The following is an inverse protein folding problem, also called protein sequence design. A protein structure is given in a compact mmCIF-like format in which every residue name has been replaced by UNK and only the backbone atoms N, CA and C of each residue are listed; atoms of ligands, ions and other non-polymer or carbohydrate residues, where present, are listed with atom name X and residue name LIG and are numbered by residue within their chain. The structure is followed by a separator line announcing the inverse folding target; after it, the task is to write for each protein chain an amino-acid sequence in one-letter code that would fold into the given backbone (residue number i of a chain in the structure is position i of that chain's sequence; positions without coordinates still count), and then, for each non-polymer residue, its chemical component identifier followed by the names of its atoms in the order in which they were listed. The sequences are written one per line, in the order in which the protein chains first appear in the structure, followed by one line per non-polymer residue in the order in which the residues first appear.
data_IF_715768857092
#
_entry.id   IF_715768857092
#
_cell.length_a   1.000
_cell.length_b   1.000
_cell.length_c   1.000
_cell.angle_alpha   90.00
_cell.angle_beta   90.00
_cell.angle_gamma   90.00
#
_symmetry.space_group_name_H-M   'P 1'
#
loop_
_entity.id
_entity.type
_entity.pdbx_description
1 polymer ?
#
# COMPACT_ATOMS: atom_id res chain seq x y z
N UNK A 1 -19.46 -12.58 18.79
CA UNK A 1 -18.33 -11.70 19.05
C UNK A 1 -17.59 -12.34 19.66
N UNK A 2 -16.98 -13.02 20.65
CA UNK A 2 -16.17 -13.38 20.82
C UNK A 2 -15.21 -14.45 20.12
N UNK A 3 -15.44 -14.93 18.79
CA UNK A 3 -14.44 -15.71 17.80
C UNK A 3 -14.05 -14.91 17.00
N UNK A 4 -14.15 -13.41 16.86
CA UNK A 4 -14.19 -12.88 16.11
C UNK A 4 -12.62 -12.10 16.33
N UNK A 5 -12.94 -11.76 17.77
CA UNK A 5 -11.88 -10.94 18.98
C UNK A 5 -10.56 -12.73 19.09
N UNK A 6 -10.79 -13.56 18.93
CA UNK A 6 -9.78 -14.58 19.33
C UNK A 6 -9.11 -14.81 18.10
N UNK A 7 -9.26 -14.63 17.24
CA UNK A 7 -8.57 -14.53 15.67
C UNK A 7 -7.52 -13.39 15.33
N UNK A 8 -8.17 -12.23 15.47
CA UNK A 8 -7.34 -10.80 15.50
C UNK A 8 -6.60 -11.27 16.73
N UNK A 9 -5.37 -11.68 17.02
CA UNK A 9 -4.27 -11.72 17.92
C UNK A 9 -3.19 -9.98 17.26
N UNK A 10 -3.79 -9.39 17.62
CA UNK A 10 -3.42 -7.99 17.38
C UNK A 10 -4.02 -6.71 18.89
N UNK A 11 -3.59 -6.08 18.66
CA UNK A 11 -3.86 -4.55 19.48
C UNK A 11 -5.38 -4.15 18.75
N UNK A 12 -6.45 -3.99 19.35
CA UNK A 12 -7.87 -3.77 19.37
C UNK A 12 -7.80 -2.43 18.94
N UNK A 13 -7.22 -1.37 19.69
CA UNK A 13 -7.17 0.15 19.49
C UNK A 13 -6.53 0.48 17.85
N UNK A 14 -5.33 -0.59 17.37
CA UNK A 14 -4.98 -0.01 16.13
C UNK A 14 -6.08 -0.53 15.46
N UNK A 15 -6.71 -1.68 14.89
CA UNK A 15 -8.00 -1.91 13.81
C UNK A 15 -9.14 -1.64 14.26
N UNK A 16 -9.17 -0.45 15.21
CA UNK A 16 -10.56 0.57 15.29
C UNK A 16 -10.07 2.01 14.77
N UNK A 17 -8.56 2.62 15.02
CA UNK A 17 -7.79 3.62 14.72
C UNK A 17 -7.76 3.21 12.93
N UNK A 18 -7.42 2.28 12.31
CA UNK A 18 -7.27 1.74 11.19
C UNK A 18 -8.94 1.85 10.17
N UNK A 19 -9.85 1.17 10.88
CA UNK A 19 -11.02 1.03 10.63
C UNK A 19 -11.74 2.46 10.63
N UNK A 20 -11.76 3.53 11.75
CA UNK A 20 -12.16 4.69 11.54
C UNK A 20 -11.37 5.54 10.33
N UNK A 21 -10.11 5.32 10.28
CA UNK A 21 -9.53 5.95 9.24
C UNK A 21 -10.22 5.72 7.53
N UNK A 22 -10.06 4.42 7.84
CA UNK A 22 -10.99 3.28 6.33
C UNK A 22 -12.26 4.47 5.55
N UNK A 23 -13.27 4.89 7.18
CA UNK A 23 -14.38 5.20 7.02
C UNK A 23 -14.36 6.32 6.37
N UNK A 24 -13.76 7.97 7.22
CA UNK A 24 -13.50 8.86 6.71
C UNK A 24 -12.19 8.85 5.83
N UNK A 25 -11.83 8.17 5.06
CA UNK A 25 -11.24 8.04 3.52
C UNK A 25 -12.30 8.49 2.86
N UNK A 26 -13.21 7.95 2.97
CA UNK A 26 -14.56 7.68 1.74
C UNK A 26 -14.97 9.42 1.36
N UNK A 27 -14.94 10.69 2.15
CA UNK A 27 -15.24 11.53 2.17
C UNK A 27 -14.13 12.57 0.98
N UNK A 28 -12.82 12.72 1.52
CA UNK A 28 -12.04 13.46 0.29
C UNK A 28 -12.30 12.26 -0.80
N UNK A 29 -12.00 11.59 -0.98
CA UNK A 29 -12.16 10.25 -2.12
C UNK A 29 -13.24 10.50 -2.78
N UNK A 30 -14.99 10.71 -2.26
CA UNK A 30 -15.43 11.24 -3.31
C UNK A 30 -15.73 12.72 -3.71
N UNK A 31 -15.26 13.53 -2.93
CA UNK A 31 -15.15 14.98 -3.20
C UNK A 31 -14.44 14.65 -4.43
N UNK A 32 -13.01 14.61 -4.33
CA UNK A 32 -11.96 14.74 -5.60
C UNK A 32 -12.98 13.89 -6.56
N UNK A 33 -13.11 12.72 -6.50
CA UNK A 33 -13.98 11.47 -7.97
C UNK A 33 -15.10 12.94 -7.84
N UNK A 34 -15.92 13.32 -7.50
CA UNK A 34 -16.75 14.60 -8.28
C UNK A 34 -16.37 15.54 -8.92
N UNK A 35 -15.20 16.37 -8.50
CA UNK A 35 -14.29 17.02 -9.49
C UNK A 35 -14.10 16.55 -10.80
N UNK A 36 -13.27 15.03 -10.62
CA UNK A 36 -12.85 14.24 -11.76
C UNK A 36 -13.69 13.87 -12.51
N UNK A 37 -14.53 13.47 -12.41
CA UNK A 37 -16.57 13.04 -13.09
C UNK A 37 -16.90 13.81 -13.69
N UNK A 38 -16.77 15.41 -13.22
CA UNK A 38 -17.22 16.64 -13.77
C UNK A 38 -16.64 17.08 -15.07
N UNK A 39 -14.79 17.35 -15.12
CA UNK A 39 -13.97 17.92 -15.86
C UNK A 39 -13.84 16.59 -17.07
N UNK A 40 -13.73 15.14 -16.58
CA UNK A 40 -13.80 14.29 -17.18
C UNK A 40 -15.11 13.50 -18.26
N UNK A 41 -16.06 14.30 -18.04
CA UNK A 41 -17.66 14.70 -19.23
C UNK A 41 -18.22 13.24 -19.02
N UNK A 42 -18.10 12.37 -17.76
CA UNK A 42 -18.91 11.13 -17.70
C UNK A 42 -19.92 11.12 -16.79
N UNK A 43 -19.65 12.14 -15.64
CA UNK A 43 -20.67 11.97 -14.43
C UNK A 43 -20.53 11.41 -13.51
N UNK A 44 -20.00 9.95 -13.89
CA UNK A 44 -20.41 9.08 -13.35
C UNK A 44 -19.09 8.84 -12.14
N UNK A 45 -19.44 9.04 -10.57
CA UNK A 45 -19.00 8.92 -9.76
C UNK A 45 -18.44 7.47 -9.21
N UNK A 46 -19.45 6.80 -9.14
CA UNK A 46 -19.53 5.30 -8.76
C UNK A 46 -18.03 4.62 -9.05
N UNK A 47 -18.03 4.68 -9.79
CA UNK A 47 -16.59 3.73 -10.58
C UNK A 47 -14.85 4.07 -9.81
N UNK A 48 -15.08 5.41 -9.03
CA UNK A 48 -14.16 5.84 -8.64
C UNK A 48 -14.48 5.32 -6.86
N UNK A 49 -15.63 5.30 -6.36
CA UNK A 49 -16.18 4.71 -5.05
C UNK A 49 -15.69 3.39 -4.93
N UNK A 50 -15.81 2.71 -6.26
CA UNK A 50 -15.84 1.04 -5.58
C UNK A 50 -13.83 0.60 -5.76
N UNK A 51 -13.63 1.77 -7.08
CA UNK A 51 -11.42 1.37 -6.90
C UNK A 51 -11.39 1.67 -5.93
N UNK A 52 -12.08 2.77 -4.80
CA UNK A 52 -11.74 3.10 -3.28
C UNK A 52 -11.80 2.16 -2.57
N UNK A 53 -12.92 1.55 -2.53
CA UNK A 53 -13.56 0.59 -1.43
C UNK A 53 -12.11 -0.95 -2.10
N UNK A 54 -12.35 -1.30 -3.34
CA UNK A 54 -11.32 -2.39 -3.87
C UNK A 54 -9.63 -1.81 -3.43
N UNK A 55 -9.63 -1.21 -3.25
CA UNK A 55 -8.26 -1.00 -2.59
C UNK A 55 -8.03 -0.73 -0.93
N UNK A 56 -9.29 -0.20 -0.77
CA UNK A 56 -8.98 -0.36 1.31
C UNK A 56 -9.51 -1.90 1.07
N UNK A 57 -10.36 -2.86 0.51
CA UNK A 57 -10.14 -4.28 0.98
C UNK A 57 -9.10 -5.06 0.55
N UNK A 58 -8.26 -4.73 -0.07
CA UNK A 58 -6.81 -5.26 -0.42
C UNK A 58 -5.51 -4.78 0.56
N UNK A 59 -5.97 -3.68 1.50
CA UNK A 59 -5.08 -3.30 2.26
C UNK A 59 -5.46 -4.06 3.55
N UNK A 60 -6.81 -4.11 3.95
CA UNK A 60 -7.32 -4.75 5.17
C UNK A 60 -7.05 -6.20 4.80
N UNK A 61 -7.22 -6.64 3.83
CA UNK A 61 -6.06 -7.93 3.37
C UNK A 61 -5.23 -8.46 4.14
N UNK A 62 -3.94 -7.34 3.56
CA UNK A 62 -2.76 -7.39 3.63
C UNK A 62 -1.94 -7.22 5.41
N UNK A 63 -3.01 -6.11 5.70
CA UNK A 63 -3.07 -6.29 7.21
C UNK A 63 -2.89 -7.40 7.91
N UNK A 64 -4.38 -8.25 7.71
CA UNK A 64 -4.55 -9.64 8.22
C UNK A 64 -3.74 -10.16 7.94
N UNK A 65 -3.21 -10.61 6.42
CA UNK A 65 -2.07 -11.16 6.13
C UNK A 65 -0.98 -11.30 7.37
N UNK A 66 -0.45 -10.22 7.11
CA UNK A 66 0.97 -9.63 7.86
C UNK A 66 0.56 -9.75 9.66
N UNK A 67 -0.32 -9.66 10.37
CA UNK A 67 -0.13 -9.51 11.80
C UNK A 67 -1.08 -11.02 12.16
N UNK A 68 -0.46 -12.06 11.27
CA UNK A 68 -0.25 -13.26 11.57
C UNK A 68 1.43 -13.49 11.59
N UNK A 69 2.05 -13.11 10.77
CA UNK A 69 3.46 -13.31 10.41
C UNK A 69 4.21 -13.55 11.91
N UNK A 70 4.83 -14.19 12.70
CA UNK A 70 6.24 -13.72 13.64
C UNK A 70 7.16 -12.62 13.58
N UNK A 71 6.85 -12.05 14.21
CA UNK A 71 7.65 -10.45 13.81
C UNK A 71 9.25 -10.87 13.74
N UNK A 72 9.86 -11.98 14.66
CA UNK A 72 11.48 -13.22 14.11
C UNK A 72 11.45 -12.99 12.48
N UNK A 73 10.51 -13.32 11.50
CA UNK A 73 10.43 -13.44 10.28
C UNK A 73 10.99 -12.40 9.34
N UNK A 74 10.79 -11.19 9.81
CA UNK A 74 11.19 -9.50 9.12
C UNK A 74 12.52 -9.44 9.20
N UNK A 75 13.20 -9.89 10.09
CA UNK A 75 14.67 -10.01 10.16
C UNK A 75 15.26 -10.93 9.30
N UNK A 76 14.54 -11.45 8.62
CA UNK A 76 15.57 -12.47 7.57
C UNK A 76 15.14 -11.98 6.55
N UNK A 77 13.68 -11.91 6.59
CA UNK A 77 12.85 -10.90 5.13
C UNK A 77 13.79 -9.90 5.08
N UNK A 78 14.42 -8.84 5.57
CA UNK A 78 14.74 -7.94 5.42
C UNK A 78 16.00 -8.05 4.10
N UNK A 79 16.75 -8.88 4.82
CA UNK A 79 18.11 -8.90 4.08
C UNK A 79 18.38 -9.11 2.67
N UNK A 80 16.90 -10.53 2.61
CA UNK A 80 16.58 -10.25 1.65
C UNK A 80 15.75 -9.78 -0.02
N UNK A 81 15.36 -8.90 1.04
CA UNK A 81 14.48 -7.78 0.43
C UNK A 81 14.69 -6.73 -0.28
N UNK A 82 15.94 -6.51 -0.03
CA UNK A 82 16.68 -5.60 0.19
C UNK A 82 17.64 -5.12 -1.28
N UNK A 83 18.14 -6.36 -1.55
CA UNK A 83 18.56 -6.47 -3.40
C UNK A 83 17.50 -6.22 -3.98
N UNK A 84 16.62 -6.91 -3.93
CA UNK A 84 14.95 -7.24 -4.87
C UNK A 84 14.33 -5.36 -4.65
N UNK A 85 14.41 -4.61 -3.64
CA UNK A 85 13.88 -3.61 -3.42
C UNK A 85 14.93 -2.59 -4.22
N UNK A 86 15.99 -2.79 -4.68
CA UNK A 86 17.01 -2.13 -5.02
C UNK A 86 16.92 -2.30 -6.84
N UNK A 87 17.03 -3.81 -6.67
CA UNK A 87 16.74 -3.90 -8.44
C UNK A 87 15.08 -2.99 -8.80
N UNK A 88 14.28 -3.32 -8.00
CA UNK A 88 12.42 -3.11 -8.51
C UNK A 88 13.01 -1.57 -8.69
N UNK A 89 13.47 -0.47 -7.62
CA UNK A 89 13.57 1.04 -7.93
C UNK A 89 14.73 1.10 -9.14
N UNK A 90 15.52 0.49 -9.68
CA UNK A 90 16.16 0.32 -11.13
C UNK A 90 15.56 0.53 -11.87
N UNK A 91 14.66 -0.96 -11.96
CA UNK A 91 13.82 -1.06 -13.05
C UNK A 91 12.45 0.22 -12.92
N UNK A 92 11.93 0.71 -12.10
CA UNK A 92 11.60 1.83 -12.02
C UNK A 92 11.65 3.11 -12.54
N UNK A 93 13.06 3.38 -12.37
CA UNK A 93 13.53 4.59 -12.96
C UNK A 93 13.75 4.18 -14.45
N UNK A 94 14.36 2.85 -15.04
CA UNK A 94 14.40 3.11 -16.38
C UNK A 94 13.18 2.74 -17.20
N UNK A 95 11.87 2.23 -16.80
CA UNK A 95 10.91 2.43 -17.09
C UNK A 95 10.18 3.73 -17.96
N UNK A 96 10.86 4.57 -17.10
CA UNK A 96 10.89 6.11 -17.74
C UNK A 96 9.70 6.17 -18.73
N UNK A 97 8.13 6.06 -17.70
CA UNK A 97 6.93 6.47 -18.63
C UNK A 97 6.40 7.59 -18.54
N UNK A 98 6.51 8.26 -19.35
CA UNK A 98 6.44 9.56 -19.68
C UNK A 98 4.06 9.59 -19.51
N UNK A 99 3.88 10.38 -18.86
CA UNK A 99 1.80 10.25 -18.81
C UNK A 99 1.92 11.82 -19.31
N UNK A 100 1.50 12.35 -20.91
CA UNK A 100 1.67 13.76 -20.91
C UNK A 100 2.34 15.12 -20.59
N UNK A 101 3.95 14.56 -21.22
CA UNK A 101 5.04 15.17 -21.10
C UNK A 101 5.64 15.26 -19.90
N UNK A 102 4.94 14.53 -18.67
CA UNK A 102 5.59 14.77 -17.00
C UNK A 102 6.56 13.53 -17.23
N UNK A 103 7.72 13.53 -16.62
CA UNK A 103 8.43 12.05 -16.45
C UNK A 103 7.40 11.35 -14.99
N UNK A 104 6.69 10.35 -15.74
CA UNK A 104 5.62 9.74 -14.38
C UNK A 104 6.84 8.20 -14.20
N UNK A 105 8.09 8.05 -14.39
CA UNK A 105 8.53 7.17 -13.91
C UNK A 105 8.85 6.98 -12.55
N UNK A 106 7.66 7.12 -11.73
CA UNK A 106 7.74 6.64 -10.31
C UNK A 106 7.03 5.49 -10.43
N UNK A 107 5.97 5.26 -10.97
CA UNK A 107 5.26 3.67 -10.60
C UNK A 107 5.27 3.60 -11.77
N UNK A 108 5.45 1.90 -11.12
CA UNK A 108 5.36 0.51 -12.23
C UNK A 108 3.69 0.16 -12.70
N UNK A 109 3.61 0.07 -14.01
CA UNK A 109 2.04 -0.75 -14.00
C UNK A 109 2.27 -2.26 -13.98
N UNK A 110 0.90 -2.71 -13.15
CA UNK A 110 1.19 -4.17 -13.12
C UNK A 110 0.31 -4.37 -14.61
N UNK A 111 0.88 -4.98 -15.10
CA UNK A 111 0.01 -5.92 -16.33
C UNK A 111 -0.99 -6.22 -15.66
N UNK A 112 -2.26 -6.96 -16.59
CA UNK A 112 -3.34 -7.37 -16.22
C UNK A 112 -3.76 -7.28 -15.20
N UNK A 113 -3.96 -6.28 -13.98
CA UNK A 113 -4.49 -6.09 -12.75
C UNK A 113 -4.68 -4.24 -13.02
N UNK A 114 -4.25 -3.63 -14.38
CA UNK A 114 -4.49 -1.81 -14.91
C UNK A 114 -4.32 -1.07 -13.13
N UNK A 115 -3.64 -1.71 -11.93
CA UNK A 115 -3.06 -0.93 -10.86
C UNK A 115 -1.19 -0.42 -11.02
N UNK A 116 -1.17 0.74 -10.30
CA UNK A 116 -0.07 1.09 -10.73
C UNK A 116 0.90 1.23 -9.02
N UNK A 117 1.68 0.82 -9.16
CA UNK A 117 2.46 0.05 -8.15
C UNK A 117 3.95 0.71 -7.95
N UNK A 118 3.77 1.81 -6.99
CA UNK A 118 5.06 2.79 -6.10
C UNK A 118 5.88 1.44 -5.31
N UNK A 119 7.27 1.10 -6.01
CA UNK A 119 8.12 0.43 -6.12
C UNK A 119 9.20 1.08 -4.51
N UNK A 120 8.98 2.61 -4.35
CA UNK A 120 9.42 3.31 -3.43
C UNK A 120 8.65 2.97 -1.52
N UNK A 121 7.43 2.60 -1.65
CA UNK A 121 6.63 2.45 -1.37
C UNK A 121 7.19 1.58 -0.23
N UNK A 122 7.66 0.25 -1.02
CA UNK A 122 7.56 -1.54 -0.55
C UNK A 122 9.81 -0.66 -0.14
N UNK A 123 10.49 -0.35 -0.77
CA UNK A 123 11.53 0.08 -0.91
C UNK A 123 11.51 0.81 1.05
N UNK A 124 10.48 1.77 0.96
CA UNK A 124 10.68 2.82 2.59
C UNK A 124 10.28 1.30 3.81
N UNK A 125 9.32 0.31 3.69
CA UNK A 125 9.15 -0.73 4.78
C UNK A 125 10.52 -1.26 4.95
N UNK A 126 10.86 -1.98 3.73
CA UNK A 126 11.96 -2.71 3.80
C UNK A 126 13.51 -2.14 4.30
N UNK A 127 13.54 -1.09 3.84
CA UNK A 127 14.76 -0.10 4.63
C UNK A 127 14.72 0.00 5.98
N UNK A 128 13.39 0.60 6.63
CA UNK A 128 13.39 0.41 7.67
C UNK A 128 13.16 -1.00 8.81
N UNK A 129 12.97 -1.85 8.46
CA UNK A 129 13.18 -2.79 8.57
C UNK A 129 14.72 -3.49 9.27
N UNK A 130 15.73 -3.13 7.74
CA UNK A 130 16.86 -3.39 7.74
C UNK A 130 17.77 -2.53 8.79
N UNK A 131 17.44 -1.41 8.69
CA UNK A 131 17.69 -0.60 9.88
C UNK A 131 17.43 -1.00 10.96
N UNK A 132 16.33 -0.77 11.53
CA UNK A 132 15.97 -1.74 12.60
C UNK A 132 17.01 -2.81 13.06
N UNK A 133 16.98 -3.81 12.18
CA UNK A 133 17.89 -4.92 12.51
C UNK A 133 19.12 -4.90 12.58
N UNK A 134 19.64 -3.84 11.67
CA UNK A 134 21.00 -3.71 11.70
C UNK A 134 21.35 -2.89 12.60
N UNK A 135 20.55 -1.54 13.45
CA UNK A 135 21.08 -1.62 15.05
C UNK A 135 20.49 -2.43 16.22
N UNK A 136 19.96 -3.15 15.76
CA UNK A 136 19.79 -4.05 17.12
C UNK A 136 21.14 -5.29 17.01
N UNK A 137 21.81 -5.32 16.28
CA UNK A 137 22.83 -6.34 16.46
C UNK A 137 24.08 -5.50 16.48
N UNK A 138 24.17 -3.87 16.77
CA UNK A 138 25.33 -3.31 17.08
C UNK A 138 25.12 -2.72 18.69
N UNK A 139 23.92 -3.39 19.47
CA UNK A 139 23.90 -3.09 20.92
C UNK A 139 24.17 -5.34 20.75
#
# INVERSE_FOLDING_TARGET
MQALFKNIKGDRLIWAIAALLAIFSFLPVYSAASNLAYVGGSGNTFGFFIKHFMHLFLGFAIMYGVHKIPYRYFRGLSMVMIPIVLVLLIVTMLQGTTIDGANASRWIQIPFVGMSFQTSTLAAVVLMVYVARYLSKIQ
#
